data_IF_842298026285
#
_entry.id   IF_842298026285
#
_cell.length_a   1.000
_cell.length_b   1.000
_cell.length_c   1.000
_cell.angle_alpha   90.00
_cell.angle_beta   90.00
_cell.angle_gamma   90.00
#
_symmetry.space_group_name_H-M   'P 1'
#
loop_
_entity.id
_entity.type
_entity.pdbx_description
1 polymer ?
#
# COMPACT_ATOMS: atom_id res chain seq x y z
N UNK A 1 51.90 9.34 -15.56
CA UNK A 1 52.67 8.52 -16.56
C UNK A 1 52.10 7.10 -17.52
N UNK A 2 51.84 7.08 -18.70
CA UNK A 2 50.84 6.39 -19.32
C UNK A 2 51.51 4.77 -19.66
N UNK A 3 50.56 3.73 -19.87
CA UNK A 3 51.00 2.77 -20.74
C UNK A 3 50.15 2.31 -21.47
N UNK A 4 49.87 2.63 -22.95
CA UNK A 4 49.85 2.09 -24.27
C UNK A 4 50.14 0.58 -24.24
N UNK A 5 49.45 -0.14 -25.24
CA UNK A 5 49.95 -1.12 -26.15
C UNK A 5 48.75 -1.85 -26.47
N UNK A 6 48.20 -2.80 -27.39
CA UNK A 6 48.34 -2.43 -28.59
C UNK A 6 47.71 -3.57 -29.65
N UNK A 7 46.76 -3.08 -30.76
CA UNK A 7 45.82 -4.53 -31.28
C UNK A 7 47.02 -5.34 -31.97
N UNK A 8 46.05 -6.45 -32.46
CA UNK A 8 46.15 -7.00 -33.62
C UNK A 8 45.05 -7.62 -34.33
N UNK A 9 45.01 -7.57 -35.26
CA UNK A 9 44.35 -7.99 -36.41
C UNK A 9 44.59 -9.63 -36.87
N UNK A 10 43.97 -9.78 -37.47
CA UNK A 10 43.98 -10.98 -38.12
C UNK A 10 42.74 -11.36 -39.43
N UNK A 11 42.98 -11.28 -40.22
CA UNK A 11 42.34 -11.62 -41.48
C UNK A 11 42.60 -12.82 -41.77
N UNK A 12 41.41 -13.60 -42.55
CA UNK A 12 41.46 -14.21 -43.00
C UNK A 12 40.21 -15.51 -43.53
N UNK A 13 39.89 -15.73 -45.12
CA UNK A 13 39.22 -16.39 -45.25
C UNK A 13 38.06 -16.70 -45.89
N UNK A 14 37.93 -16.31 -47.45
CA UNK A 14 36.38 -16.66 -48.05
C UNK A 14 36.73 -17.65 -48.39
N UNK A 15 35.56 -18.58 -48.22
CA UNK A 15 34.92 -19.57 -49.49
C UNK A 15 33.27 -19.34 -49.71
N UNK A 16 33.06 -19.13 -50.93
CA UNK A 16 32.17 -18.96 -51.75
C UNK A 16 32.17 -20.70 -51.34
N UNK A 17 30.73 -21.27 -51.51
CA UNK A 17 29.95 -22.44 -51.60
C UNK A 17 28.33 -22.16 -52.11
N UNK A 18 28.65 -22.34 -53.39
CA UNK A 18 27.39 -22.16 -53.72
C UNK A 18 26.05 -23.44 -54.00
N UNK A 19 25.19 -23.38 -53.21
CA UNK A 19 24.13 -25.09 -53.42
C UNK A 19 22.70 -24.41 -53.82
N UNK A 20 21.66 -25.21 -54.32
CA UNK A 20 20.89 -24.74 -55.08
C UNK A 20 19.80 -24.59 -55.02
N UNK A 21 18.89 -23.15 -55.93
CA UNK A 21 17.26 -23.03 -55.47
C UNK A 21 16.41 -24.20 -55.07
N UNK A 22 15.70 -24.56 -53.70
CA UNK A 22 14.53 -25.70 -53.96
C UNK A 22 13.55 -24.51 -53.63
N UNK A 23 12.48 -24.42 -54.05
CA UNK A 23 11.23 -23.89 -53.83
C UNK A 23 10.58 -24.60 -53.64
N UNK A 24 10.16 -24.22 -52.24
CA UNK A 24 9.32 -24.51 -51.07
C UNK A 24 8.03 -23.66 -51.29
N UNK A 25 7.21 -23.61 -51.75
CA UNK A 25 5.45 -23.33 -51.47
C UNK A 25 5.88 -23.66 -49.71
N UNK A 26 5.46 -22.54 -49.18
CA UNK A 26 5.45 -22.18 -47.70
C UNK A 26 3.58 -21.69 -48.20
N UNK A 27 3.07 -22.45 -47.86
CA UNK A 27 1.88 -22.10 -47.43
C UNK A 27 1.54 -20.80 -46.24
N UNK A 28 1.14 -20.20 -46.28
CA UNK A 28 0.60 -18.82 -45.28
C UNK A 28 -0.52 -19.48 -44.45
N UNK A 29 0.42 -19.98 -42.97
CA UNK A 29 -0.91 -20.14 -42.50
C UNK A 29 -1.46 -18.78 -41.82
N UNK A 30 -2.43 -18.72 -41.41
CA UNK A 30 -3.80 -17.75 -41.39
C UNK A 30 -3.56 -17.36 -39.69
N UNK A 31 -2.72 -16.05 -39.92
CA UNK A 31 -1.71 -15.48 -38.57
C UNK A 31 -3.46 -15.28 -37.63
N UNK A 32 -3.28 -16.00 -36.63
CA UNK A 32 -4.18 -15.95 -35.32
C UNK A 32 -4.34 -14.24 -34.95
N UNK A 33 -5.42 -13.79 -34.87
CA UNK A 33 -5.32 -12.43 -33.80
C UNK A 33 -4.92 -12.86 -32.71
N UNK A 34 -3.97 -11.99 -32.25
CA UNK A 34 -3.87 -11.90 -30.92
C UNK A 34 -4.97 -11.35 -30.50
N UNK A 35 -5.81 -11.75 -29.42
CA UNK A 35 -6.80 -11.19 -28.92
C UNK A 35 -6.32 -10.22 -27.76
N UNK A 36 -6.47 -9.16 -27.90
CA UNK A 36 -6.38 -8.04 -26.88
C UNK A 36 -7.08 -8.29 -25.80
N UNK A 37 -7.04 -9.40 -25.13
CA UNK A 37 -7.82 -10.33 -23.71
C UNK A 37 -6.75 -9.24 -22.42
N UNK A 38 -5.86 -8.39 -22.45
CA UNK A 38 -5.12 -7.91 -21.20
C UNK A 38 -5.55 -7.32 -20.76
N UNK A 39 -6.14 -6.25 -21.15
CA UNK A 39 -6.50 -5.02 -20.92
C UNK A 39 -8.32 -5.36 -19.88
N UNK A 40 -8.87 -5.88 -20.38
CA UNK A 40 -10.68 -6.26 -19.84
C UNK A 40 -10.57 -7.04 -18.46
N UNK A 41 -9.18 -8.47 -18.48
CA UNK A 41 -8.74 -9.21 -17.21
C UNK A 41 -8.55 -8.17 -16.15
N UNK A 42 -7.73 -6.68 -16.45
CA UNK A 42 -6.66 -6.16 -15.65
C UNK A 42 -8.41 -4.88 -14.78
N UNK A 43 -9.14 -5.01 -15.70
CA UNK A 43 -10.69 -4.08 -14.96
C UNK A 43 -11.08 -5.51 -14.47
N UNK A 44 -11.59 -6.54 -14.57
CA UNK A 44 -12.51 -6.99 -13.52
C UNK A 44 -11.97 -7.62 -12.77
N UNK A 45 -10.35 -8.09 -12.53
CA UNK A 45 -10.17 -7.90 -10.93
C UNK A 45 -9.97 -6.78 -10.39
N UNK A 46 -9.78 -5.68 -10.33
CA UNK A 46 -9.42 -4.86 -9.57
C UNK A 46 -11.30 -4.58 -9.18
N UNK A 47 -12.11 -4.46 -10.03
CA UNK A 47 -13.59 -4.62 -9.16
C UNK A 47 -13.97 -5.54 -8.15
N UNK A 48 -13.04 -6.77 -8.57
CA UNK A 48 -13.27 -7.85 -7.36
C UNK A 48 -13.09 -7.32 -6.02
N UNK A 49 -11.67 -6.42 -6.23
CA UNK A 49 -11.04 -6.20 -4.76
C UNK A 49 -11.48 -4.63 -4.98
N UNK A 50 -12.74 -4.09 -5.13
CA UNK A 50 -12.96 -2.97 -5.19
C UNK A 50 -13.52 -2.59 -3.74
N UNK A 51 -14.00 -3.25 -3.05
CA UNK A 51 -14.43 -3.11 -1.78
C UNK A 51 -13.40 -2.50 -0.51
N UNK A 52 -12.59 -3.76 -0.61
CA UNK A 52 -10.88 -3.30 -0.46
C UNK A 52 -10.26 -2.56 -0.42
N UNK A 53 -10.14 -1.84 -1.87
CA UNK A 53 -9.03 -0.63 -2.39
C UNK A 53 -10.49 0.71 -1.52
N UNK A 54 -11.37 0.58 -1.75
CA UNK A 54 -11.87 1.51 -1.28
C UNK A 54 -12.23 1.72 0.66
N UNK A 55 -11.81 0.70 1.50
CA UNK A 55 -11.83 1.00 3.04
C UNK A 55 -10.30 1.22 2.94
N UNK A 56 -9.29 0.75 1.53
CA UNK A 56 -8.11 1.51 2.58
C UNK A 56 -7.91 2.46 2.00
N UNK A 57 -8.16 3.35 0.84
CA UNK A 57 -8.65 4.73 1.28
C UNK A 57 -9.04 5.27 2.15
N UNK A 58 -10.06 4.70 3.23
CA UNK A 58 -10.98 5.07 3.99
C UNK A 58 -10.02 5.60 5.12
N UNK A 59 -9.37 3.98 5.49
CA UNK A 59 -8.62 3.85 6.32
C UNK A 59 -7.21 4.99 6.92
N UNK A 60 -6.86 5.25 5.60
CA UNK A 60 -5.80 5.80 4.94
C UNK A 60 -6.41 7.46 5.65
N UNK A 61 -7.71 8.02 5.07
CA UNK A 61 -8.06 9.11 5.16
C UNK A 61 -7.94 9.05 6.91
N UNK A 62 -8.83 8.32 7.56
CA UNK A 62 -8.82 8.12 8.95
C UNK A 62 -7.29 8.33 9.87
N UNK A 63 -6.56 7.68 9.42
CA UNK A 63 -5.00 8.25 9.95
C UNK A 63 -4.70 9.70 9.85
N UNK A 64 -4.71 10.05 8.29
CA UNK A 64 -4.98 11.64 8.44
C UNK A 64 -5.51 12.59 9.27
N UNK A 65 -6.74 12.21 9.08
CA UNK A 65 -7.64 12.98 10.19
C UNK A 65 -7.37 12.87 11.62
N UNK A 66 -6.64 11.68 11.89
CA UNK A 66 -6.40 11.67 13.02
C UNK A 66 -5.09 12.01 13.88
N UNK A 67 -4.10 12.08 12.97
CA UNK A 67 -2.90 12.47 13.07
C UNK A 67 -2.68 14.03 12.89
N UNK A 68 -3.57 14.82 12.08
CA UNK A 68 -4.30 16.27 12.04
C UNK A 68 -4.65 16.85 13.18
N UNK A 69 -5.58 16.07 13.68
CA UNK A 69 -6.31 16.41 15.18
C UNK A 69 -4.87 16.16 16.39
N UNK A 70 -4.13 15.22 16.16
CA UNK A 70 -3.77 14.99 16.75
C UNK A 70 -1.85 16.24 17.11
N UNK A 71 -1.72 16.84 15.82
CA UNK A 71 -0.65 17.62 15.43
C UNK A 71 -1.20 19.15 16.68
N UNK A 72 -2.48 19.32 16.86
CA UNK A 72 -3.12 20.31 17.16
C UNK A 72 -3.26 20.15 18.57
N UNK A 73 -3.99 18.71 19.27
CA UNK A 73 -4.24 18.70 20.05
C UNK A 73 -3.11 18.20 21.32
N UNK A 74 -2.45 17.28 20.66
CA UNK A 74 -1.31 16.80 21.94
C UNK A 74 -0.64 17.27 22.14
N UNK A 75 0.22 17.21 23.70
CA UNK A 75 1.13 17.91 24.18
C UNK A 75 2.63 17.29 24.58
N UNK A 76 2.19 16.28 24.28
CA UNK A 76 4.19 15.51 24.36
C UNK A 76 4.38 15.41 23.26
N UNK A 77 5.45 16.03 22.80
CA UNK A 77 6.20 15.94 21.73
C UNK A 77 6.42 15.19 20.93
N UNK A 78 6.99 13.96 21.38
CA UNK A 78 7.08 12.64 20.68
C UNK A 78 5.47 12.38 20.00
N UNK A 79 4.46 12.00 21.00
CA UNK A 79 3.22 12.12 20.13
C UNK A 79 3.05 13.28 18.92
N UNK A 80 3.15 14.47 18.93
CA UNK A 80 3.03 15.67 17.86
C UNK A 80 4.20 14.79 16.28
N UNK A 81 5.01 14.52 17.00
CA UNK A 81 6.12 14.23 16.07
C UNK A 81 5.94 12.67 14.98
N UNK A 82 5.01 12.10 15.96
CA UNK A 82 4.75 10.64 15.31
C UNK A 82 3.28 11.15 14.71
N UNK A 83 2.54 11.99 15.14
CA UNK A 83 1.49 12.63 14.53
C UNK A 83 1.64 12.84 13.32
N UNK A 84 2.60 13.59 12.94
CA UNK A 84 2.77 14.18 11.69
C UNK A 84 3.46 13.31 10.84
N UNK A 85 4.49 12.53 10.95
CA UNK A 85 4.75 11.38 10.08
C UNK A 85 3.35 10.36 9.84
N UNK A 86 2.46 10.20 11.04
CA UNK A 86 1.27 9.70 10.32
C UNK A 86 0.82 10.12 9.52
N UNK A 87 0.55 11.66 9.40
CA UNK A 87 -0.25 12.38 8.43
C UNK A 87 0.57 12.67 7.09
N UNK A 88 1.78 12.50 7.18
CA UNK A 88 2.90 12.59 5.58
C UNK A 88 2.81 11.38 4.84
N UNK A 89 2.71 10.02 5.51
CA UNK A 89 2.95 8.58 5.19
C UNK A 89 1.15 7.75 4.67
N UNK A 90 0.20 8.80 5.50
CA UNK A 90 -1.05 7.76 5.06
C UNK A 90 -1.59 8.92 3.92
N UNK A 91 -1.02 9.84 3.71
CA UNK A 91 -1.36 11.08 3.08
C UNK A 91 -0.76 10.35 1.43
N UNK A 92 0.18 9.93 1.63
CA UNK A 92 0.58 9.26 -0.06
C UNK A 92 0.56 7.90 -0.21
N UNK A 93 -0.04 7.04 0.87
CA UNK A 93 -0.79 5.71 0.72
C UNK A 93 -2.27 5.62 0.16
N UNK A 94 -3.10 7.06 0.19
CA UNK A 94 -4.46 7.20 0.08
C UNK A 94 -3.78 7.73 -1.36
N UNK A 95 -2.89 8.38 -2.03
CA UNK A 95 -3.01 9.00 -3.31
C UNK A 95 -2.57 7.64 -4.07
N UNK A 96 -1.60 6.63 -3.21
CA UNK A 96 -1.39 5.94 -4.36
C UNK A 96 -2.71 5.03 -4.40
N UNK A 97 -3.55 4.80 -3.51
CA UNK A 97 -4.82 3.84 -3.63
C UNK A 97 -5.14 4.64 -4.67
N UNK A 98 -5.72 5.50 -4.18
CA UNK A 98 -6.84 6.44 -5.75
C UNK A 98 -5.92 6.53 -7.06
N UNK A 99 -4.48 6.61 -6.82
CA UNK A 99 -4.23 6.36 -8.33
C UNK A 99 -4.24 4.92 -9.17
N UNK A 100 -4.29 3.93 -8.09
CA UNK A 100 -4.32 2.45 -8.52
C UNK A 100 -5.76 2.84 -9.36
N UNK A 101 -6.82 3.03 -8.22
CA UNK A 101 -8.42 2.51 -8.60
C UNK A 101 -8.54 3.57 -9.70
N UNK A 102 -8.35 4.60 -9.95
CA UNK A 102 -8.29 5.81 -10.98
C UNK A 102 -8.08 4.98 -12.65
N UNK A 103 -6.49 4.10 -12.70
CA UNK A 103 -5.97 3.63 -14.28
C UNK A 103 -6.88 2.24 -13.96
N UNK A 104 -7.74 1.88 -13.33
CA UNK A 104 -8.59 0.91 -13.41
C UNK A 104 -9.71 1.13 -13.69
N UNK A 105 -10.39 2.59 -13.78
CA UNK A 105 -11.51 3.14 -14.21
C UNK A 105 -12.26 2.66 -13.03
N UNK A 106 -12.23 2.80 -11.36
CA UNK A 106 -12.68 3.33 -10.34
C UNK A 106 -12.53 4.98 -10.16
N UNK A 107 -13.84 5.65 -9.69
CA UNK A 107 -13.67 6.86 -8.97
C UNK A 107 -13.92 7.24 -7.40
N UNK A 108 -13.26 7.06 -7.09
CA UNK A 108 -13.22 7.31 -5.44
C UNK A 108 -13.06 8.62 -5.18
N UNK A 109 -13.86 9.27 -4.63
CA UNK A 109 -13.93 10.00 -3.35
C UNK A 109 -13.68 9.91 -1.49
N UNK A 110 -12.72 9.97 -1.19
CA UNK A 110 -12.53 9.92 0.26
C UNK A 110 -13.21 10.88 0.93
N UNK A 111 -14.01 9.53 1.56
CA UNK A 111 -14.91 10.08 2.85
C UNK A 111 -14.61 9.26 3.59
N UNK A 112 -15.13 9.72 5.29
CA UNK A 112 -14.86 8.75 6.23
C UNK A 112 -16.76 8.87 6.26
N UNK A 113 -16.71 7.07 6.33
CA UNK A 113 -17.94 6.48 6.68
C UNK A 113 -18.34 6.83 8.44
N UNK A 114 -19.35 6.39 8.99
CA UNK A 114 -20.26 6.93 10.35
C UNK A 114 -19.04 6.35 11.39
N UNK A 115 -18.92 4.82 11.48
CA UNK A 115 -17.78 4.19 12.25
C UNK A 115 -16.12 5.43 12.38
N UNK A 116 -15.84 5.76 11.52
CA UNK A 116 -14.61 6.48 11.67
C UNK A 116 -14.70 7.64 11.67
N UNK A 117 -15.84 8.63 11.18
CA UNK A 117 -16.57 9.27 11.87
C UNK A 117 -16.59 9.50 13.68
N UNK A 118 -17.12 8.61 13.91
CA UNK A 118 -16.97 8.77 15.32
C UNK A 118 -16.15 8.41 16.26
N UNK A 119 -14.81 8.03 15.54
CA UNK A 119 -13.74 8.05 15.95
C UNK A 119 -13.30 9.36 16.47
N UNK A 120 -13.32 9.82 15.00
CA UNK A 120 -12.40 11.51 14.87
C UNK A 120 -12.92 12.15 15.91
N UNK A 121 -14.69 11.91 16.04
CA UNK A 121 -15.24 12.88 16.83
C UNK A 121 -15.13 12.35 18.65
N UNK A 122 -14.91 11.12 18.69
CA UNK A 122 -14.56 10.82 20.54
C UNK A 122 -13.18 11.61 20.69
N UNK A 123 -11.99 11.49 19.54
CA UNK A 123 -10.73 12.02 19.69
C UNK A 123 -11.03 13.49 19.88
N UNK A 124 -11.53 14.04 18.91
CA UNK A 124 -11.75 15.63 19.42
C UNK A 124 -12.82 15.87 21.01
N UNK A 125 -13.13 15.04 21.82
CA UNK A 125 -14.17 15.55 22.37
C UNK A 125 -13.19 14.89 23.67
N UNK A 126 -12.03 14.25 24.11
CA UNK A 126 -11.24 13.87 24.29
C UNK A 126 -10.64 14.92 25.47
N UNK A 127 -10.54 14.70 26.45
CA UNK A 127 -10.19 15.96 27.40
C UNK A 127 -8.42 16.45 27.52
N UNK A 128 -8.32 17.09 27.19
CA UNK A 128 -6.52 17.47 26.97
C UNK A 128 -5.87 16.70 27.76
N UNK A 129 -5.73 16.18 29.06
CA UNK A 129 -5.00 15.41 30.11
C UNK A 129 -5.11 14.08 29.34
N UNK A 130 -5.64 13.73 28.99
CA UNK A 130 -6.00 12.08 28.76
C UNK A 130 -6.23 11.99 26.84
N UNK A 131 -5.39 13.04 26.17
CA UNK A 131 -5.65 13.54 24.94
C UNK A 131 -4.93 12.48 23.76
N UNK A 132 -3.29 12.57 24.30
CA UNK A 132 -2.36 11.95 24.46
C UNK A 132 -2.38 10.36 24.27
N UNK A 133 -2.62 9.91 25.52
CA UNK A 133 -2.93 8.32 25.69
C UNK A 133 -4.19 7.87 24.82
N UNK A 134 -5.02 8.55 24.86
CA UNK A 134 -6.45 7.84 23.80
C UNK A 134 -5.87 7.57 22.80
N UNK A 135 -5.41 9.22 21.76
CA UNK A 135 -4.92 9.35 20.68
C UNK A 135 -4.19 8.10 19.99
N UNK A 136 -2.77 7.73 21.27
CA UNK A 136 -2.19 6.54 21.04
C UNK A 136 -2.64 5.39 20.72
N UNK A 137 -3.56 5.08 22.06
CA UNK A 137 -4.76 3.90 21.75
C UNK A 137 -5.04 3.78 20.77
N UNK A 138 -5.85 4.53 20.28
CA UNK A 138 -6.68 4.60 18.64
C UNK A 138 -5.95 4.10 17.87
N UNK A 139 -4.50 4.81 17.48
CA UNK A 139 -3.77 4.34 16.34
C UNK A 139 -3.12 3.13 16.50
N UNK A 140 -2.88 2.74 18.09
CA UNK A 140 -2.45 1.16 18.31
C UNK A 140 -3.38 0.07 17.82
N UNK A 141 -4.88 0.57 18.07
CA UNK A 141 -5.55 -0.46 17.72
C UNK A 141 -5.79 -0.57 16.42
N UNK A 142 -5.91 0.85 15.69
CA UNK A 142 -6.20 1.05 14.38
C UNK A 142 -5.38 -0.23 13.17
N UNK A 143 -4.20 0.27 13.62
CA UNK A 143 -2.82 -0.60 13.04
C UNK A 143 -2.60 -1.84 13.44
N UNK A 144 -3.05 -2.23 14.52
CA UNK A 144 -3.05 -3.89 14.82
C UNK A 144 -4.50 -4.53 13.52
N UNK A 145 -5.54 -3.47 13.66
CA UNK A 145 -6.57 -4.17 12.55
C UNK A 145 -6.36 -4.27 11.50
N UNK A 146 -5.91 -2.95 11.09
CA UNK A 146 -5.23 -2.78 9.23
C UNK A 146 -4.19 -3.85 9.08
N UNK A 147 -3.25 -4.40 10.01
CA UNK A 147 -1.98 -5.20 9.61
C UNK A 147 -2.30 -6.62 9.36
N UNK A 148 -3.81 -6.44 10.45
CA UNK A 148 -4.34 -8.13 10.18
C UNK A 148 -5.33 -8.15 8.84
N UNK A 149 -6.02 -7.28 8.36
CA UNK A 149 -6.88 -7.01 7.33
C UNK A 149 -5.65 -6.94 6.16
N UNK A 150 -5.24 -5.99 6.08
CA UNK A 150 -3.73 -5.93 4.92
C UNK A 150 -3.16 -6.89 4.52
N UNK A 151 -2.67 -8.14 5.37
CA UNK A 151 -2.25 -9.46 5.10
C UNK A 151 -3.37 -10.45 4.88
N UNK A 152 -4.54 -10.76 5.16
CA UNK A 152 -5.30 -11.28 4.76
C UNK A 152 -5.89 -10.71 3.35
N UNK A 153 -6.45 -9.80 3.39
CA UNK A 153 -6.82 -9.29 2.07
C UNK A 153 -5.53 -9.42 0.77
N UNK A 154 -4.47 -9.27 1.13
CA UNK A 154 -3.30 -9.33 -0.15
C UNK A 154 -3.56 -10.39 -0.21
N UNK A 155 -3.02 -11.68 0.75
CA UNK A 155 -3.30 -13.05 -0.03
C UNK A 155 -4.25 -13.60 -0.82
N UNK A 156 -5.61 -12.87 -0.79
CA UNK A 156 -6.55 -13.17 -1.32
C UNK A 156 -6.86 -12.23 -2.61
N UNK A 157 -6.19 -11.12 -2.94
CA UNK A 157 -6.64 -10.33 -3.73
C UNK A 157 -6.37 -10.77 -5.50
N UNK A 158 -7.53 -10.75 -6.06
CA UNK A 158 -7.24 -10.69 -7.42
C UNK A 158 -6.27 -10.04 -8.49
N UNK A 159 -6.24 -9.01 -7.76
CA UNK A 159 -5.45 -7.40 -9.06
C UNK A 159 -4.14 -7.60 -8.49
N UNK A 160 -3.37 -7.64 -9.24
CA UNK A 160 -1.98 -8.06 -9.29
C UNK A 160 -1.63 -6.27 -9.05
N UNK A 161 -2.29 -5.05 -9.34
CA UNK A 161 -1.48 -3.67 -8.85
C UNK A 161 -2.09 -3.60 -7.27
N UNK A 162 -3.14 -4.63 -6.66
CA UNK A 162 -3.66 -4.31 -5.43
C UNK A 162 -2.28 -5.16 -4.79
N UNK A 163 -2.23 -6.39 -4.84
CA UNK A 163 -1.07 -7.31 -4.37
C UNK A 163 -0.14 -6.41 -4.32
N UNK A 164 0.45 -5.75 -5.13
CA UNK A 164 1.96 -4.72 -5.25
C UNK A 164 1.53 -3.90 -3.85
N UNK A 165 0.63 -3.20 -3.76
CA UNK A 165 0.62 -1.84 -3.71
C UNK A 165 0.20 -2.30 -1.72
N UNK A 166 -0.59 -3.66 -1.32
CA UNK A 166 -0.21 -4.38 -0.68
C UNK A 166 0.97 -4.63 -0.08
N UNK A 167 1.68 -4.80 -0.62
CA UNK A 167 3.09 -5.41 -0.44
C UNK A 167 4.14 -4.23 -0.16
N UNK A 168 3.70 -3.27 -0.48
CA UNK A 168 4.51 -1.92 -0.43
C UNK A 168 3.98 -1.43 1.45
N UNK A 169 2.82 -1.16 1.39
CA UNK A 169 1.89 -0.99 2.73
C UNK A 169 2.15 -1.54 3.80
N UNK A 170 1.91 -2.90 3.76
CA UNK A 170 1.97 -3.33 4.81
C UNK A 170 3.25 -3.13 5.85
N UNK A 171 4.42 -3.50 5.55
CA UNK A 171 5.79 -3.09 6.01
C UNK A 171 5.89 -2.12 6.95
N UNK A 172 5.10 -0.53 6.39
CA UNK A 172 4.81 0.97 6.65
C UNK A 172 3.45 0.29 7.73
N UNK A 173 2.70 0.04 8.01
CA UNK A 173 1.87 -0.51 8.98
C UNK A 173 2.01 -1.20 10.31
N UNK A 174 3.31 -2.05 9.73
CA UNK A 174 3.77 -2.83 10.59
C UNK A 174 4.96 -1.64 11.11
N UNK A 175 5.73 -0.65 11.11
CA UNK A 175 6.78 -0.12 11.83
C UNK A 175 5.88 1.05 12.04
N UNK A 176 4.54 1.39 11.70
CA UNK A 176 4.01 2.71 12.76
C UNK A 176 3.25 1.65 13.41
N UNK A 177 2.87 0.47 13.51
CA UNK A 177 2.56 -0.24 14.82
C UNK A 177 3.52 -0.64 16.22
N UNK A 178 4.92 -0.15 15.31
CA UNK A 178 5.74 -0.61 16.35
C UNK A 178 6.29 0.91 17.04
N UNK A 179 6.40 1.79 16.10
CA UNK A 179 6.35 3.36 16.30
C UNK A 179 5.47 3.56 17.57
N UNK A 180 4.22 3.23 17.45
CA UNK A 180 2.68 3.78 17.76
C UNK A 180 2.71 3.07 19.57
N UNK A 181 3.36 1.81 19.43
CA UNK A 181 3.42 0.92 21.33
C UNK A 181 4.55 2.02 21.66
N UNK A 182 5.73 2.22 21.21
CA UNK A 182 6.62 2.76 21.87
C UNK A 182 6.67 4.11 22.64
N UNK A 183 5.70 5.21 21.45
CA UNK A 183 5.33 6.21 21.65
C UNK A 183 4.29 6.51 23.06
N UNK A 184 3.56 5.16 22.58
CA UNK A 184 2.25 4.87 23.72
C UNK A 184 2.35 4.81 24.82
N UNK A 185 3.87 3.91 25.06
CA UNK A 185 4.37 3.63 26.61
C UNK A 185 4.91 4.83 27.02
N UNK A 186 5.60 6.21 26.87
CA UNK A 186 5.66 7.07 27.08
C UNK A 186 4.58 7.86 27.83
N UNK A 187 3.27 7.76 27.06
CA UNK A 187 1.90 8.66 27.56
C UNK A 187 0.74 6.68 28.18
N UNK A 188 1.88 6.33 28.85
CA UNK A 188 1.10 4.93 29.73
C UNK A 188 -0.26 4.43 28.98
N UNK A 189 0.21 3.93 28.16
CA UNK A 189 -0.70 2.65 27.59
C UNK A 189 0.24 1.59 27.24
N UNK A 190 -0.82 0.51 27.65
CA UNK A 190 -0.56 -0.41 27.67
C UNK A 190 -1.17 -1.41 26.43
N UNK A 191 0.15 -1.48 25.86
CA UNK A 191 -0.60 -2.02 24.17
C UNK A 191 -0.69 -3.31 24.11
N UNK A 192 -0.61 -4.65 25.43
CA UNK A 192 -1.15 -5.87 25.71
C UNK A 192 -2.56 -5.06 26.19
N UNK A 193 -2.76 -4.85 26.70
CA UNK A 193 -4.26 -5.03 27.44
C UNK A 193 -4.93 -4.34 25.61
N UNK A 194 -4.68 -3.37 25.22
CA UNK A 194 -5.13 -3.10 24.11
C UNK A 194 -5.43 -4.07 23.39
N UNK A 195 -4.27 -5.12 22.95
CA UNK A 195 -4.62 -6.42 22.25
C UNK A 195 -5.51 -7.14 22.93
N UNK A 196 -5.44 -7.21 23.87
CA UNK A 196 -6.63 -8.02 25.04
C UNK A 196 -7.94 -8.02 24.39
N UNK A 197 -8.27 -6.60 24.81
CA UNK A 197 -9.40 -5.69 24.54
C UNK A 197 -10.29 -6.49 23.25
N UNK A 198 -9.28 -6.32 22.04
CA UNK A 198 -9.79 -6.34 21.06
C UNK A 198 -9.89 -7.63 20.53
N UNK A 199 -9.22 -8.61 21.25
CA UNK A 199 -10.02 -10.36 20.98
C UNK A 199 -11.24 -10.56 21.82
N UNK A 200 -11.64 -9.79 22.70
CA UNK A 200 -12.49 -9.91 23.52
C UNK A 200 -13.68 -9.26 22.76
N UNK A 201 -13.58 -8.47 22.50
CA UNK A 201 -14.28 -7.69 21.40
C UNK A 201 -14.70 -8.85 20.28
N UNK A 202 -14.15 -9.12 19.79
CA UNK A 202 -14.26 -10.23 18.15
C UNK A 202 -14.83 -11.79 18.60
N UNK A 203 -15.34 -12.02 20.26
CA UNK A 203 -15.68 -13.51 20.43
C UNK A 203 -17.12 -12.94 20.71
N UNK A 204 -17.44 -12.00 20.98
CA UNK A 204 -18.91 -11.60 21.17
C UNK A 204 -19.45 -11.27 19.77
#
# INVERSE_FOLDING_TARGET
MPVRHLAMIAAGGLLLAAAPLSSAHAQAKPATKATTTTATAGKDSIQTDARFVREAVEDNLLEVRLGDLAQRKATNPTVKQFAQRMVTDHKKLEDQWIGVASKHGMSLKPVLGPKHEQKVDRLQRADQKAFDREYMTTVIRNHMDDVDYFRHEGESAHSEPVRKLVGYELPILQDHLLSARQVGKEVGVDSAAVARSKHVARAK
#
